data_IF_255741196354
#
_entry.id   IF_255741196354
#
_cell.length_a   1.000
_cell.length_b   1.000
_cell.length_c   1.000
_cell.angle_alpha   90.00
_cell.angle_beta   90.00
_cell.angle_gamma   90.00
#
_symmetry.space_group_name_H-M   'P 1'
#
loop_
_entity.id
_entity.type
_entity.pdbx_description
1 polymer ?
2 polymer ?
3 non-polymer ?
4 water ?
#
# COMPACT_ATOMS: atom_id res chain seq x y z
N UNK A 4 -19.25 7.77 12.33
CA UNK A 4 -19.03 6.38 11.88
C UNK A 4 -17.72 5.70 12.17
N UNK A 5 -17.74 4.51 11.59
CA UNK A 5 -16.74 3.50 11.53
C UNK A 5 -16.79 2.54 12.70
N UNK A 6 -17.41 1.41 12.41
CA UNK A 6 -17.54 0.32 13.34
C UNK A 6 -16.14 -0.26 13.44
N UNK A 7 -15.71 -0.52 14.66
CA UNK A 7 -14.39 -1.08 14.90
C UNK A 7 -14.60 -2.36 15.68
N UNK A 8 -14.06 -3.46 15.17
CA UNK A 8 -14.22 -4.74 15.84
C UNK A 8 -13.00 -5.63 15.66
N UNK A 9 -13.11 -6.88 16.09
CA UNK A 9 -12.04 -7.85 16.01
C UNK A 9 -12.53 -9.12 15.32
N UNK A 10 -12.29 -9.24 14.02
CA UNK A 10 -12.73 -10.41 13.28
C UNK A 10 -11.68 -11.52 13.38
N UNK A 11 -12.14 -12.72 13.69
CA UNK A 11 -11.23 -13.86 13.81
C UNK A 11 -11.07 -14.41 12.42
N UNK A 12 -9.92 -14.14 11.81
CA UNK A 12 -9.64 -14.61 10.47
C UNK A 12 -8.49 -15.59 10.48
N UNK A 13 -8.69 -16.73 9.84
CA UNK A 13 -7.67 -17.76 9.78
C UNK A 13 -7.07 -18.10 11.14
N UNK A 14 -7.90 -18.07 12.18
CA UNK A 14 -7.42 -18.43 13.50
C UNK A 14 -6.86 -17.31 14.37
N UNK A 15 -6.66 -16.13 13.80
CA UNK A 15 -6.11 -15.03 14.58
C UNK A 15 -7.07 -13.84 14.60
N UNK A 16 -6.87 -12.93 15.54
CA UNK A 16 -7.73 -11.75 15.64
C UNK A 16 -7.26 -10.62 14.74
N UNK A 17 -8.10 -10.27 13.78
CA UNK A 17 -7.80 -9.20 12.83
C UNK A 17 -8.69 -7.97 13.05
N UNK A 18 -8.04 -6.82 13.27
CA UNK A 18 -8.74 -5.57 13.52
C UNK A 18 -9.18 -4.94 12.22
N UNK A 19 -10.40 -4.42 12.19
CA UNK A 19 -10.92 -3.75 11.00
C UNK A 19 -11.82 -2.58 11.36
N UNK A 20 -11.92 -1.64 10.43
CA UNK A 20 -12.74 -0.45 10.60
C UNK A 20 -13.57 -0.29 9.35
N UNK A 21 -14.88 -0.44 9.49
CA UNK A 21 -15.79 -0.33 8.36
C UNK A 21 -16.60 0.95 8.48
N UNK A 22 -16.40 1.87 7.55
CA UNK A 22 -17.14 3.12 7.56
C UNK A 22 -18.22 3.07 6.49
N UNK A 23 -19.47 2.93 6.94
CA UNK A 23 -20.59 2.83 6.02
C UNK A 23 -20.99 4.17 5.42
N UNK A 24 -21.50 4.12 4.19
CA UNK A 24 -21.96 5.31 3.50
C UNK A 24 -23.50 5.29 3.50
N UNK A 25 -24.14 6.46 3.64
CA UNK A 25 -25.61 6.55 3.66
C UNK A 25 -26.26 5.66 2.60
N UNK A 26 -26.42 6.19 1.39
CA UNK A 26 -27.04 5.42 0.32
C UNK A 26 -25.94 4.63 -0.38
N UNK A 27 -25.35 3.67 0.34
CA UNK A 27 -24.27 2.86 -0.18
C UNK A 27 -24.53 2.33 -1.57
N UNK A 28 -23.56 2.49 -2.46
CA UNK A 28 -23.66 2.02 -3.82
C UNK A 28 -22.57 0.98 -4.06
N UNK A 29 -21.57 0.96 -3.20
CA UNK A 29 -20.49 0.00 -3.35
C UNK A 29 -19.64 -0.08 -2.07
N UNK A 30 -18.94 -1.19 -1.92
CA UNK A 30 -18.06 -1.40 -0.78
C UNK A 30 -16.62 -1.45 -1.32
N UNK A 31 -15.76 -0.65 -0.72
CA UNK A 31 -14.35 -0.62 -1.11
C UNK A 31 -13.51 -1.19 0.02
N UNK A 32 -12.76 -2.22 -0.29
CA UNK A 32 -11.88 -2.84 0.70
C UNK A 32 -10.52 -2.22 0.46
N UNK A 33 -9.79 -1.90 1.51
CA UNK A 33 -8.49 -1.30 1.33
C UNK A 33 -7.36 -2.11 1.94
N UNK A 34 -6.20 -2.09 1.29
CA UNK A 34 -5.03 -2.81 1.75
C UNK A 34 -3.87 -1.83 2.00
N UNK A 35 -3.55 -1.61 3.27
CA UNK A 35 -2.45 -0.73 3.62
C UNK A 35 -1.12 -1.36 3.16
N UNK A 36 -0.06 -0.56 3.18
CA UNK A 36 1.24 -1.05 2.73
C UNK A 36 2.21 -1.51 3.80
N UNK A 37 3.48 -1.31 3.53
CA UNK A 37 4.53 -1.74 4.44
C UNK A 37 5.54 -2.61 3.70
N UNK A 38 5.48 -3.93 3.83
CA UNK A 38 4.49 -4.62 4.65
C UNK A 38 4.79 -4.31 6.11
N UNK A 39 3.75 -4.29 6.95
CA UNK A 39 3.99 -4.03 8.37
C UNK A 39 3.52 -2.69 8.91
N UNK A 40 2.84 -1.90 8.07
CA UNK A 40 2.32 -0.61 8.53
C UNK A 40 0.95 -0.81 9.20
N UNK A 41 -0.04 -0.03 8.78
CA UNK A 41 -1.39 -0.11 9.34
C UNK A 41 -2.36 0.69 8.48
N UNK A 42 -3.66 0.44 8.66
CA UNK A 42 -4.69 1.12 7.88
C UNK A 42 -4.69 2.62 8.05
N UNK A 43 -4.27 3.07 9.22
CA UNK A 43 -4.25 4.47 9.61
C UNK A 43 -3.92 5.50 8.53
N UNK A 44 -2.79 5.34 7.85
CA UNK A 44 -2.43 6.32 6.83
C UNK A 44 -3.34 6.35 5.61
N UNK A 45 -4.34 5.47 5.60
CA UNK A 45 -5.28 5.42 4.49
C UNK A 45 -6.63 6.03 4.89
N UNK A 46 -6.73 6.52 6.12
CA UNK A 46 -7.95 7.10 6.61
C UNK A 46 -8.50 8.29 5.82
N UNK A 47 -7.67 8.90 4.97
CA UNK A 47 -8.10 10.05 4.18
C UNK A 47 -9.14 9.60 3.14
N UNK A 48 -9.16 8.32 2.83
CA UNK A 48 -10.10 7.78 1.84
C UNK A 48 -11.51 7.77 2.39
N UNK A 49 -11.62 7.96 3.70
CA UNK A 49 -12.91 7.96 4.39
C UNK A 49 -13.86 9.00 3.78
N UNK A 50 -13.32 9.95 3.02
CA UNK A 50 -14.12 10.98 2.39
C UNK A 50 -15.09 10.41 1.36
N UNK A 51 -14.72 9.30 0.73
CA UNK A 51 -15.54 8.69 -0.29
C UNK A 51 -16.91 8.18 0.21
N UNK A 52 -17.09 8.13 1.52
CA UNK A 52 -18.37 7.67 2.06
C UNK A 52 -19.43 8.73 1.79
N UNK A 53 -18.97 9.94 1.49
CA UNK A 53 -19.87 11.05 1.19
C UNK A 53 -20.23 10.94 -0.29
N UNK A 54 -19.67 9.94 -0.95
CA UNK A 54 -19.88 9.67 -2.36
C UNK A 54 -20.68 8.39 -2.50
N UNK A 55 -21.19 7.87 -1.39
CA UNK A 55 -21.99 6.64 -1.42
C UNK A 55 -21.11 5.41 -1.52
N UNK A 56 -19.88 5.53 -1.01
CA UNK A 56 -18.94 4.43 -1.03
C UNK A 56 -18.49 4.01 0.38
N UNK A 57 -18.92 2.84 0.81
CA UNK A 57 -18.53 2.32 2.11
C UNK A 57 -17.09 1.82 1.98
N UNK A 58 -16.25 2.21 2.93
CA UNK A 58 -14.84 1.82 2.89
C UNK A 58 -14.47 0.90 4.05
N UNK A 59 -13.81 -0.20 3.73
CA UNK A 59 -13.39 -1.16 4.74
C UNK A 59 -11.89 -1.04 4.99
N UNK A 60 -11.52 -0.70 6.21
CA UNK A 60 -10.11 -0.60 6.58
C UNK A 60 -9.84 -1.77 7.51
N UNK A 61 -8.59 -2.18 7.62
CA UNK A 61 -8.22 -3.28 8.50
C UNK A 61 -6.72 -3.46 8.58
N UNK A 62 -6.24 -3.86 9.76
CA UNK A 62 -4.81 -4.10 9.97
C UNK A 62 -4.52 -5.55 9.56
N UNK A 63 -3.56 -5.72 8.67
CA UNK A 63 -3.20 -7.05 8.20
C UNK A 63 -2.48 -7.81 9.31
N UNK A 64 -2.31 -9.11 9.13
CA UNK A 64 -1.62 -9.92 10.15
C UNK A 64 -0.36 -9.26 10.68
N UNK A 65 -0.18 -9.33 12.00
CA UNK A 65 0.98 -8.74 12.65
C UNK A 65 1.13 -7.22 12.53
N UNK A 66 0.14 -6.55 11.94
CA UNK A 66 0.23 -5.11 11.76
C UNK A 66 -0.73 -4.35 12.64
N UNK A 67 -0.32 -3.16 13.05
CA UNK A 67 -1.14 -2.30 13.88
C UNK A 67 -1.72 -2.97 15.10
N UNK A 68 -3.05 -3.06 15.14
CA UNK A 68 -3.78 -3.63 16.26
C UNK A 68 -4.04 -5.12 16.15
N UNK A 69 -3.74 -5.69 14.98
CA UNK A 69 -3.99 -7.12 14.77
C UNK A 69 -2.86 -7.97 15.32
N UNK A 70 -3.17 -9.19 15.73
CA UNK A 70 -2.13 -10.06 16.27
C UNK A 70 -1.30 -10.70 15.17
N UNK A 71 -0.09 -11.12 15.54
CA UNK A 71 0.85 -11.72 14.62
C UNK A 71 0.79 -13.24 14.63
N UNK A 72 0.64 -13.84 13.45
CA UNK A 72 0.58 -15.30 13.36
C UNK A 72 2.01 -15.84 13.40
N UNK A 73 2.16 -17.13 13.12
CA UNK A 73 3.48 -17.73 13.12
C UNK A 73 4.28 -17.05 12.02
N UNK A 74 5.59 -16.90 12.24
CA UNK A 74 6.45 -16.25 11.27
C UNK A 74 6.40 -16.93 9.92
N UNK A 75 6.19 -18.25 9.92
CA UNK A 75 6.13 -19.00 8.68
C UNK A 75 4.99 -18.48 7.80
N UNK A 76 4.04 -17.79 8.41
CA UNK A 76 2.91 -17.24 7.66
C UNK A 76 3.11 -15.80 7.21
N UNK A 77 4.35 -15.31 7.27
CA UNK A 77 4.65 -13.96 6.82
C UNK A 77 4.90 -13.99 5.32
N UNK A 78 3.82 -14.07 4.55
CA UNK A 78 3.93 -14.17 3.10
C UNK A 78 2.81 -13.35 2.45
N UNK A 79 2.96 -13.09 1.16
CA UNK A 79 1.95 -12.36 0.43
C UNK A 79 0.74 -13.26 0.27
N UNK A 80 1.00 -14.50 -0.16
CA UNK A 80 -0.08 -15.48 -0.37
C UNK A 80 -0.95 -15.63 0.87
N UNK A 81 -0.35 -15.64 2.05
CA UNK A 81 -1.12 -15.75 3.28
C UNK A 81 -2.01 -14.53 3.43
N UNK A 82 -1.46 -13.36 3.14
CA UNK A 82 -2.23 -12.12 3.22
C UNK A 82 -3.44 -12.16 2.29
N UNK A 83 -3.24 -12.81 1.13
CA UNK A 83 -4.29 -12.93 0.14
C UNK A 83 -5.48 -13.69 0.70
N UNK A 84 -5.19 -14.82 1.36
CA UNK A 84 -6.24 -15.64 1.93
C UNK A 84 -6.91 -14.93 3.09
N UNK A 85 -6.15 -14.09 3.78
CA UNK A 85 -6.68 -13.36 4.92
C UNK A 85 -7.71 -12.36 4.42
N UNK A 86 -7.34 -11.66 3.36
CA UNK A 86 -8.23 -10.66 2.76
C UNK A 86 -9.54 -11.33 2.30
N UNK A 87 -9.42 -12.42 1.57
CA UNK A 87 -10.60 -13.13 1.09
C UNK A 87 -11.46 -13.65 2.22
N UNK A 88 -10.83 -14.20 3.25
CA UNK A 88 -11.56 -14.74 4.39
C UNK A 88 -12.31 -13.62 5.13
N UNK A 89 -11.69 -12.43 5.18
CA UNK A 89 -12.29 -11.30 5.85
C UNK A 89 -13.44 -10.74 5.04
N UNK A 90 -13.25 -10.62 3.73
CA UNK A 90 -14.31 -10.08 2.87
C UNK A 90 -15.53 -10.99 2.98
N UNK A 91 -15.27 -12.29 2.90
CA UNK A 91 -16.34 -13.27 3.01
C UNK A 91 -17.03 -13.20 4.36
N UNK A 92 -16.26 -13.21 5.43
CA UNK A 92 -16.82 -13.16 6.78
C UNK A 92 -17.68 -11.92 7.04
N UNK A 93 -17.33 -10.81 6.41
CA UNK A 93 -18.06 -9.57 6.62
C UNK A 93 -19.11 -9.27 5.56
N UNK A 94 -18.90 -9.69 4.32
CA UNK A 94 -19.82 -9.38 3.25
C UNK A 94 -20.44 -10.57 2.53
N UNK A 95 -19.97 -11.78 2.83
CA UNK A 95 -20.52 -12.96 2.21
C UNK A 95 -20.18 -13.11 0.74
N UNK A 96 -21.20 -13.14 -0.11
CA UNK A 96 -21.01 -13.30 -1.55
C UNK A 96 -21.01 -11.99 -2.36
N UNK A 97 -21.13 -10.86 -1.66
CA UNK A 97 -21.18 -9.57 -2.34
C UNK A 97 -19.84 -9.20 -2.95
N UNK A 98 -19.85 -8.75 -4.20
CA UNK A 98 -18.64 -8.34 -4.88
C UNK A 98 -18.23 -6.96 -4.36
N UNK A 99 -16.93 -6.70 -4.29
CA UNK A 99 -16.46 -5.42 -3.80
C UNK A 99 -15.28 -4.89 -4.61
N UNK A 100 -15.05 -3.59 -4.46
CA UNK A 100 -13.90 -2.94 -5.10
C UNK A 100 -12.73 -3.12 -4.12
N UNK A 101 -11.55 -3.38 -4.65
CA UNK A 101 -10.38 -3.56 -3.81
C UNK A 101 -9.32 -2.52 -4.15
N UNK A 102 -8.86 -1.82 -3.12
CA UNK A 102 -7.82 -0.80 -3.29
C UNK A 102 -6.59 -1.14 -2.45
N UNK A 103 -5.42 -0.97 -3.02
CA UNK A 103 -4.20 -1.27 -2.31
C UNK A 103 -3.16 -0.19 -2.49
N UNK A 104 -2.44 0.12 -1.43
CA UNK A 104 -1.39 1.13 -1.49
C UNK A 104 0.00 0.53 -1.23
N UNK A 105 0.96 0.88 -2.08
CA UNK A 105 2.35 0.43 -1.95
C UNK A 105 2.33 -1.09 -1.91
N UNK A 106 2.80 -1.68 -0.81
CA UNK A 106 2.78 -3.13 -0.68
C UNK A 106 1.33 -3.61 -0.80
N UNK A 107 0.41 -2.83 -0.27
CA UNK A 107 -1.01 -3.17 -0.36
C UNK A 107 -1.40 -3.30 -1.81
N UNK A 108 -0.75 -2.53 -2.67
CA UNK A 108 -1.05 -2.62 -4.09
C UNK A 108 -0.63 -3.98 -4.62
N UNK A 109 0.60 -4.38 -4.28
CA UNK A 109 1.13 -5.67 -4.72
C UNK A 109 0.25 -6.79 -4.19
N UNK A 110 -0.26 -6.62 -2.97
CA UNK A 110 -1.13 -7.60 -2.33
C UNK A 110 -2.48 -7.65 -3.04
N UNK A 111 -2.94 -6.49 -3.51
CA UNK A 111 -4.20 -6.40 -4.23
C UNK A 111 -4.12 -7.14 -5.57
N UNK A 112 -2.98 -7.02 -6.24
CA UNK A 112 -2.80 -7.65 -7.53
C UNK A 112 -2.81 -9.16 -7.38
N UNK A 113 -2.11 -9.66 -6.37
CA UNK A 113 -2.04 -11.10 -6.14
C UNK A 113 -3.43 -11.60 -5.75
N UNK A 114 -4.17 -10.74 -5.07
CA UNK A 114 -5.53 -11.10 -4.68
C UNK A 114 -6.35 -11.27 -5.97
N UNK A 115 -6.34 -10.24 -6.81
CA UNK A 115 -7.11 -10.24 -8.04
C UNK A 115 -6.76 -11.42 -8.92
N UNK A 116 -5.48 -11.77 -8.97
CA UNK A 116 -5.02 -12.90 -9.80
C UNK A 116 -5.76 -14.17 -9.44
N UNK A 117 -6.08 -14.34 -8.16
CA UNK A 117 -6.78 -15.53 -7.68
C UNK A 117 -8.25 -15.33 -7.37
N UNK A 118 -8.62 -14.16 -6.86
CA UNK A 118 -10.01 -13.90 -6.51
C UNK A 118 -10.67 -12.72 -7.20
N UNK A 119 -10.31 -12.45 -8.45
CA UNK A 119 -10.89 -11.31 -9.15
C UNK A 119 -12.39 -11.50 -9.35
N UNK A 120 -12.85 -12.74 -9.21
CA UNK A 120 -14.26 -13.04 -9.36
C UNK A 120 -15.10 -12.44 -8.24
N UNK A 121 -14.45 -12.00 -7.17
CA UNK A 121 -15.14 -11.39 -6.03
C UNK A 121 -15.02 -9.88 -6.10
N UNK A 122 -14.49 -9.37 -7.21
CA UNK A 122 -14.31 -7.92 -7.35
C UNK A 122 -15.06 -7.27 -8.50
N UNK A 123 -15.28 -5.97 -8.36
CA UNK A 123 -15.96 -5.19 -9.38
C UNK A 123 -14.91 -4.35 -10.07
N UNK A 124 -13.91 -3.95 -9.29
CA UNK A 124 -12.83 -3.14 -9.81
C UNK A 124 -11.61 -3.20 -8.93
N UNK A 125 -10.44 -2.90 -9.50
CA UNK A 125 -9.18 -2.92 -8.76
C UNK A 125 -8.53 -1.54 -8.85
N UNK A 126 -7.91 -1.10 -7.75
CA UNK A 126 -7.25 0.20 -7.68
C UNK A 126 -5.89 0.02 -7.03
N UNK A 127 -4.86 0.48 -7.73
CA UNK A 127 -3.50 0.36 -7.21
C UNK A 127 -2.82 1.72 -7.19
N UNK A 128 -2.37 2.15 -6.01
CA UNK A 128 -1.73 3.45 -5.84
C UNK A 128 -0.32 3.22 -5.33
N UNK A 129 0.66 3.56 -6.15
CA UNK A 129 2.04 3.34 -5.77
C UNK A 129 2.29 1.86 -5.54
N UNK A 130 1.49 1.01 -6.17
CA UNK A 130 1.69 -0.41 -6.02
C UNK A 130 2.81 -0.96 -6.90
N UNK A 131 2.95 -2.29 -6.93
CA UNK A 131 3.99 -2.93 -7.73
C UNK A 131 3.70 -4.40 -7.97
N UNK A 132 4.16 -4.92 -9.10
CA UNK A 132 3.99 -6.33 -9.43
C UNK A 132 5.37 -6.99 -9.32
N UNK A 133 6.39 -6.17 -9.15
CA UNK A 133 7.74 -6.67 -9.04
C UNK A 133 8.55 -5.87 -8.04
N UNK A 134 9.00 -6.54 -6.99
CA UNK A 134 9.82 -5.89 -5.98
C UNK A 134 11.18 -5.58 -6.59
N UNK A 135 11.79 -6.57 -7.29
CA UNK A 135 13.10 -6.32 -7.91
C UNK A 135 13.10 -5.05 -8.76
N UNK A 136 12.04 -4.86 -9.53
CA UNK A 136 11.96 -3.68 -10.39
C UNK A 136 11.84 -2.44 -9.50
N UNK A 137 11.10 -2.58 -8.40
CA UNK A 137 10.90 -1.50 -7.46
C UNK A 137 12.22 -1.12 -6.82
N UNK A 138 13.05 -2.12 -6.54
CA UNK A 138 14.35 -1.89 -5.94
C UNK A 138 15.26 -1.19 -6.96
N UNK A 139 15.30 -1.73 -8.17
CA UNK A 139 16.10 -1.16 -9.24
C UNK A 139 15.74 0.33 -9.41
N UNK A 140 14.45 0.62 -9.49
CA UNK A 140 14.00 2.00 -9.66
C UNK A 140 14.36 2.88 -8.48
N UNK A 141 14.16 2.39 -7.26
CA UNK A 141 14.49 3.19 -6.09
C UNK A 141 15.98 3.50 -6.00
N UNK A 142 16.81 2.56 -6.45
CA UNK A 142 18.26 2.78 -6.43
C UNK A 142 18.57 4.01 -7.25
N UNK A 143 17.93 4.10 -8.43
CA UNK A 143 18.13 5.23 -9.31
C UNK A 143 17.81 6.50 -8.56
N UNK A 144 16.70 6.50 -7.83
CA UNK A 144 16.29 7.66 -7.06
C UNK A 144 17.38 8.03 -6.06
N UNK A 145 18.07 7.00 -5.56
CA UNK A 145 19.14 7.22 -4.60
C UNK A 145 20.32 7.90 -5.28
N UNK A 146 20.64 7.49 -6.50
CA UNK A 146 21.75 8.08 -7.25
C UNK A 146 21.46 9.52 -7.62
N UNK A 147 20.18 9.87 -7.71
CA UNK A 147 19.80 11.23 -8.05
C UNK A 147 19.80 12.12 -6.80
N UNK A 148 20.14 11.51 -5.67
CA UNK A 148 20.17 12.22 -4.40
C UNK A 148 21.49 12.97 -4.29
N UNK A 149 21.55 14.02 -3.46
CA UNK A 149 22.80 14.77 -3.33
C UNK A 149 23.94 13.90 -2.76
N UNK A 150 25.15 14.12 -3.26
CA UNK A 150 26.35 13.39 -2.86
C UNK A 150 26.33 12.79 -1.45
N UNK A 151 26.34 13.66 -0.45
CA UNK A 151 26.34 13.23 0.95
C UNK A 151 25.37 12.09 1.23
N UNK A 152 24.08 12.37 1.10
CA UNK A 152 23.03 11.39 1.33
C UNK A 152 23.18 10.12 0.52
N UNK A 153 23.64 10.26 -0.73
CA UNK A 153 23.84 9.12 -1.60
C UNK A 153 24.96 8.22 -1.06
N UNK A 154 26.03 8.84 -0.58
CA UNK A 154 27.17 8.09 -0.04
C UNK A 154 26.78 7.48 1.31
N UNK A 155 26.03 8.25 2.10
CA UNK A 155 25.58 7.79 3.42
C UNK A 155 24.78 6.51 3.28
N UNK A 156 23.91 6.47 2.28
CA UNK A 156 23.08 5.28 2.06
C UNK A 156 23.96 4.09 1.69
N UNK A 157 24.92 4.32 0.81
CA UNK A 157 25.81 3.27 0.36
C UNK A 157 26.78 2.79 1.46
N UNK A 158 27.47 3.73 2.11
CA UNK A 158 28.42 3.37 3.15
C UNK A 158 27.74 2.73 4.36
N UNK A 159 26.92 3.51 5.05
CA UNK A 159 26.22 3.03 6.23
C UNK A 159 25.26 1.89 5.92
N UNK A 160 24.63 1.94 4.75
CA UNK A 160 23.72 0.88 4.37
C UNK A 160 24.43 -0.44 4.17
N UNK A 161 25.58 -0.41 3.50
CA UNK A 161 26.36 -1.62 3.24
C UNK A 161 26.95 -2.20 4.52
N UNK A 162 27.07 -1.36 5.55
CA UNK A 162 27.62 -1.82 6.82
C UNK A 162 26.51 -2.14 7.82
N UNK A 163 25.32 -1.62 7.55
CA UNK A 163 24.19 -1.88 8.42
C UNK A 163 24.01 -0.90 9.56
N UNK A 164 24.51 0.31 9.40
CA UNK A 164 24.38 1.34 10.42
C UNK A 164 23.18 2.22 10.13
N UNK A 165 22.01 1.60 10.02
CA UNK A 165 20.77 2.32 9.72
C UNK A 165 20.47 3.31 10.84
N UNK A 166 21.10 3.12 11.99
CA UNK A 166 20.90 3.99 13.15
C UNK A 166 21.80 5.22 13.09
N UNK A 167 22.81 5.18 12.21
CA UNK A 167 23.73 6.30 12.06
C UNK A 167 22.96 7.61 11.89
N UNK A 168 23.47 8.71 12.47
CA UNK A 168 22.83 10.03 12.38
C UNK A 168 22.82 10.60 10.96
N UNK A 169 23.81 10.22 10.16
CA UNK A 169 23.89 10.70 8.78
C UNK A 169 22.94 9.92 7.89
N UNK A 170 22.99 8.60 7.99
CA UNK A 170 22.13 7.72 7.20
C UNK A 170 20.68 8.16 7.37
N UNK A 171 20.28 8.35 8.63
CA UNK A 171 18.92 8.78 8.96
C UNK A 171 18.59 10.06 8.20
N UNK A 172 19.53 11.01 8.24
CA UNK A 172 19.34 12.30 7.59
C UNK A 172 19.07 12.09 6.09
N UNK A 173 19.73 11.09 5.51
CA UNK A 173 19.54 10.80 4.10
C UNK A 173 18.15 10.21 3.91
N UNK A 174 17.78 9.28 4.78
CA UNK A 174 16.46 8.65 4.72
C UNK A 174 15.36 9.70 4.78
N UNK A 175 15.56 10.71 5.61
CA UNK A 175 14.57 11.77 5.75
C UNK A 175 14.40 12.55 4.46
N UNK A 176 15.53 12.94 3.86
CA UNK A 176 15.49 13.69 2.60
C UNK A 176 14.71 12.88 1.57
N UNK A 177 15.16 11.64 1.36
CA UNK A 177 14.51 10.74 0.42
C UNK A 177 13.00 10.73 0.64
N UNK A 178 12.59 10.45 1.88
CA UNK A 178 11.17 10.42 2.25
C UNK A 178 10.42 11.69 1.87
N UNK A 179 10.93 12.85 2.30
CA UNK A 179 10.29 14.11 1.98
C UNK A 179 10.35 14.39 0.48
N UNK A 180 10.95 13.48 -0.26
CA UNK A 180 11.09 13.64 -1.70
C UNK A 180 10.28 12.58 -2.50
N UNK A 181 10.10 11.39 -1.92
CA UNK A 181 9.40 10.32 -2.64
C UNK A 181 8.30 9.63 -1.85
N UNK A 182 8.20 9.91 -0.56
CA UNK A 182 7.19 9.30 0.28
C UNK A 182 6.03 10.27 0.45
N UNK A 183 6.30 11.40 1.08
CA UNK A 183 5.31 12.43 1.30
C UNK A 183 6.02 13.78 1.07
N UNK A 184 5.56 14.53 0.08
CA UNK A 184 6.17 15.81 -0.27
C UNK A 184 5.61 17.04 0.41
N UNK A 185 4.50 16.90 1.13
CA UNK A 185 3.89 18.05 1.79
C UNK A 185 4.39 18.30 3.20
N UNK A 186 4.11 19.50 3.71
CA UNK A 186 4.49 19.90 5.05
C UNK A 186 3.46 19.37 6.05
N UNK A 187 3.83 19.29 7.32
CA UNK A 187 2.92 18.81 8.36
C UNK A 187 2.36 17.41 8.06
N UNK A 188 3.18 16.37 8.30
CA UNK A 188 2.75 14.99 8.09
C UNK A 188 1.60 14.70 9.05
N UNK A 189 0.42 14.37 8.51
CA UNK A 189 -0.75 14.08 9.36
C UNK A 189 -0.50 12.96 10.35
N UNK A 190 -1.13 13.03 11.53
CA UNK A 190 -0.98 12.02 12.57
C UNK A 190 -1.25 10.60 12.09
N UNK A 191 -2.14 10.47 11.12
CA UNK A 191 -2.50 9.15 10.58
C UNK A 191 -1.31 8.49 9.94
N UNK A 192 -0.46 9.29 9.30
CA UNK A 192 0.72 8.75 8.65
C UNK A 192 1.76 8.37 9.70
N UNK A 193 2.02 9.31 10.61
CA UNK A 193 2.99 9.07 11.67
C UNK A 193 2.66 7.79 12.45
N UNK A 194 1.38 7.57 12.73
CA UNK A 194 0.99 6.39 13.47
C UNK A 194 1.30 5.10 12.70
N UNK A 195 1.10 5.14 11.39
CA UNK A 195 1.39 3.97 10.55
C UNK A 195 2.89 3.71 10.51
N UNK A 196 3.67 4.78 10.43
CA UNK A 196 5.13 4.64 10.44
C UNK A 196 5.60 4.10 11.80
N UNK A 197 4.97 4.59 12.87
CA UNK A 197 5.30 4.17 14.22
C UNK A 197 4.93 2.70 14.36
N UNK A 198 3.76 2.34 13.81
CA UNK A 198 3.32 0.95 13.88
C UNK A 198 4.28 -0.01 13.19
N UNK A 199 4.92 0.44 12.13
CA UNK A 199 5.86 -0.37 11.40
C UNK A 199 7.10 -0.64 12.21
N UNK A 200 7.69 0.43 12.76
CA UNK A 200 8.90 0.34 13.55
C UNK A 200 8.73 -0.46 14.84
N UNK A 201 7.48 -0.70 15.22
CA UNK A 201 7.20 -1.47 16.44
C UNK A 201 6.92 -2.95 16.24
N UNK A 202 6.02 -3.30 15.34
CA UNK A 202 5.71 -4.70 15.11
C UNK A 202 6.91 -5.41 14.50
N UNK A 203 6.73 -6.65 14.06
CA UNK A 203 7.85 -7.40 13.47
C UNK A 203 7.71 -7.67 11.97
N UNK A 204 6.52 -7.46 11.43
CA UNK A 204 6.25 -7.72 10.03
C UNK A 204 7.15 -6.92 9.09
N UNK A 205 7.26 -5.61 9.33
CA UNK A 205 8.06 -4.73 8.47
C UNK A 205 9.52 -5.15 8.39
N UNK A 206 10.09 -5.46 9.55
CA UNK A 206 11.48 -5.88 9.64
C UNK A 206 11.75 -7.24 9.00
N UNK A 207 10.77 -8.13 9.05
CA UNK A 207 10.95 -9.46 8.48
C UNK A 207 10.60 -9.57 7.00
N UNK A 208 9.47 -8.99 6.60
CA UNK A 208 9.04 -9.07 5.20
C UNK A 208 9.61 -7.98 4.30
N UNK A 209 9.63 -6.75 4.77
CA UNK A 209 10.14 -5.63 3.98
C UNK A 209 11.64 -5.47 4.12
N UNK A 210 12.06 -4.95 5.26
CA UNK A 210 13.47 -4.72 5.51
C UNK A 210 13.69 -3.52 6.42
N UNK A 211 14.87 -2.88 6.34
CA UNK A 211 15.22 -1.70 7.15
C UNK A 211 14.28 -0.51 6.98
N UNK A 212 14.09 -0.07 5.73
CA UNK A 212 13.22 1.05 5.46
C UNK A 212 12.56 0.97 4.08
N UNK A 213 11.88 2.05 3.70
CA UNK A 213 11.17 2.14 2.42
C UNK A 213 11.97 1.78 1.17
N UNK A 214 13.20 2.28 1.06
CA UNK A 214 14.01 2.00 -0.12
C UNK A 214 14.95 0.82 0.04
N UNK A 215 14.86 0.16 1.19
CA UNK A 215 15.73 -1.00 1.43
C UNK A 215 14.89 -2.25 1.64
N UNK A 216 14.63 -2.97 0.56
CA UNK A 216 13.81 -4.18 0.60
C UNK A 216 14.67 -5.44 0.58
N UNK A 217 15.16 -5.81 1.76
CA UNK A 217 16.02 -6.99 1.90
C UNK A 217 15.28 -8.10 2.63
N UNK A 218 13.99 -7.90 2.84
CA UNK A 218 13.18 -8.88 3.53
C UNK A 218 12.85 -10.12 2.72
N UNK A 219 11.82 -10.84 3.14
CA UNK A 219 11.40 -12.07 2.47
C UNK A 219 10.67 -11.87 1.13
N UNK A 220 10.24 -10.65 0.84
CA UNK A 220 9.54 -10.40 -0.41
C UNK A 220 10.49 -9.81 -1.44
N UNK A 221 11.78 -9.90 -1.17
CA UNK A 221 12.80 -9.35 -2.06
C UNK A 221 12.80 -9.90 -3.48
N UNK A 222 12.34 -11.14 -3.66
CA UNK A 222 12.31 -11.76 -4.99
C UNK A 222 10.90 -11.86 -5.57
N UNK A 223 9.90 -11.45 -4.81
CA UNK A 223 8.51 -11.52 -5.26
C UNK A 223 8.29 -10.75 -6.56
N UNK A 224 7.63 -11.39 -7.51
CA UNK A 224 7.33 -10.77 -8.80
C UNK A 224 6.26 -11.57 -9.55
N UNK A 225 5.07 -10.99 -9.69
CA UNK A 225 3.98 -11.65 -10.38
C UNK A 225 3.56 -10.86 -11.63
N UNK A 226 4.53 -10.18 -12.23
CA UNK A 226 4.30 -9.39 -13.43
C UNK A 226 3.73 -10.25 -14.54
N UNK A 227 4.14 -11.51 -14.56
CA UNK A 227 3.69 -12.46 -15.57
C UNK A 227 2.26 -12.94 -15.35
N UNK A 228 1.80 -12.88 -14.10
CA UNK A 228 0.47 -13.34 -13.75
C UNK A 228 -0.63 -12.27 -13.76
N UNK A 229 -0.28 -11.02 -13.47
CA UNK A 229 -1.29 -9.96 -13.42
C UNK A 229 -2.00 -9.68 -14.74
N UNK A 230 -1.54 -10.33 -15.81
CA UNK A 230 -2.16 -10.12 -17.13
C UNK A 230 -3.47 -10.87 -17.25
N UNK A 231 -3.75 -11.73 -16.28
CA UNK A 231 -4.98 -12.51 -16.27
C UNK A 231 -6.14 -11.70 -15.68
N UNK A 232 -5.82 -10.56 -15.08
CA UNK A 232 -6.83 -9.71 -14.47
C UNK A 232 -7.72 -9.05 -15.52
N UNK A 233 -8.98 -9.45 -15.55
CA UNK A 233 -9.92 -8.90 -16.52
C UNK A 233 -11.05 -8.07 -15.91
N UNK A 234 -10.73 -7.26 -14.90
CA UNK A 234 -11.74 -6.43 -14.27
C UNK A 234 -11.29 -4.97 -14.38
N UNK A 235 -12.24 -4.03 -14.33
CA UNK A 235 -11.88 -2.60 -14.42
C UNK A 235 -10.77 -2.30 -13.42
N UNK A 236 -9.72 -1.63 -13.88
CA UNK A 236 -8.61 -1.32 -13.01
C UNK A 236 -8.09 0.12 -13.11
N UNK A 237 -7.87 0.74 -11.96
CA UNK A 237 -7.37 2.10 -11.87
C UNK A 237 -5.99 2.05 -11.24
N UNK A 238 -5.01 2.61 -11.94
CA UNK A 238 -3.64 2.65 -11.43
C UNK A 238 -3.20 4.10 -11.26
N UNK A 239 -2.78 4.45 -10.06
CA UNK A 239 -2.33 5.81 -9.79
C UNK A 239 -0.93 5.76 -9.22
N UNK A 240 -0.15 6.78 -9.53
CA UNK A 240 1.22 6.86 -9.02
C UNK A 240 1.65 8.33 -9.04
N UNK A 241 2.38 8.73 -7.99
CA UNK A 241 2.84 10.10 -7.92
C UNK A 241 3.96 10.37 -8.90
N UNK A 242 4.12 11.63 -9.30
CA UNK A 242 5.17 12.03 -10.21
C UNK A 242 6.56 11.71 -9.60
N UNK A 243 6.71 12.01 -8.32
CA UNK A 243 7.96 11.79 -7.62
C UNK A 243 7.91 10.55 -6.70
N UNK A 244 6.90 9.72 -6.93
CA UNK A 244 6.69 8.49 -6.15
C UNK A 244 7.92 7.58 -6.01
N UNK A 245 8.19 7.12 -4.79
CA UNK A 245 9.32 6.23 -4.51
C UNK A 245 9.16 4.94 -5.35
N UNK A 246 7.92 4.61 -5.70
CA UNK A 246 7.64 3.48 -6.56
C UNK A 246 7.25 4.17 -7.87
N UNK A 247 8.28 4.70 -8.55
CA UNK A 247 8.17 5.45 -9.79
C UNK A 247 7.09 4.98 -10.76
N UNK A 248 6.61 5.89 -11.60
CA UNK A 248 5.59 5.55 -12.59
C UNK A 248 6.06 4.46 -13.52
N UNK A 249 7.37 4.21 -13.54
CA UNK A 249 7.92 3.17 -14.40
C UNK A 249 7.43 1.81 -13.91
N UNK A 250 7.31 1.67 -12.60
CA UNK A 250 6.82 0.43 -11.99
C UNK A 250 5.33 0.31 -12.27
N UNK A 251 4.63 1.44 -12.20
CA UNK A 251 3.20 1.48 -12.45
C UNK A 251 2.95 1.10 -13.91
N UNK A 252 3.80 1.61 -14.80
CA UNK A 252 3.68 1.31 -16.23
C UNK A 252 3.59 -0.22 -16.48
N UNK A 253 4.54 -0.97 -15.93
CA UNK A 253 4.57 -2.41 -16.11
C UNK A 253 3.22 -3.01 -15.77
N UNK A 254 2.67 -2.63 -14.61
CA UNK A 254 1.37 -3.10 -14.19
C UNK A 254 0.31 -2.71 -15.21
N UNK A 255 0.39 -1.46 -15.66
CA UNK A 255 -0.55 -0.91 -16.61
C UNK A 255 -0.54 -1.65 -17.94
N UNK A 256 0.65 -2.04 -18.39
CA UNK A 256 0.80 -2.75 -19.66
C UNK A 256 0.20 -4.15 -19.66
N UNK A 257 0.18 -4.81 -18.50
CA UNK A 257 -0.37 -6.15 -18.39
C UNK A 257 -1.89 -6.21 -18.23
N UNK A 258 -2.46 -5.25 -17.51
CA UNK A 258 -3.90 -5.25 -17.30
C UNK A 258 -4.60 -4.52 -18.44
N UNK A 259 -5.26 -5.28 -19.30
CA UNK A 259 -6.00 -4.74 -20.42
C UNK A 259 -7.12 -3.79 -19.99
N UNK A 260 -7.13 -2.60 -20.59
CA UNK A 260 -8.15 -1.62 -20.29
C UNK A 260 -7.98 -0.90 -18.97
N UNK A 261 -6.82 -1.04 -18.36
CA UNK A 261 -6.56 -0.37 -17.08
C UNK A 261 -6.23 1.11 -17.32
N UNK A 262 -6.55 1.94 -16.35
CA UNK A 262 -6.28 3.38 -16.47
C UNK A 262 -5.09 3.72 -15.59
N UNK A 263 -4.17 4.51 -16.15
CA UNK A 263 -2.97 4.90 -15.42
C UNK A 263 -2.99 6.41 -15.21
N UNK A 264 -3.01 6.84 -13.96
CA UNK A 264 -3.02 8.25 -13.64
C UNK A 264 -1.80 8.65 -12.83
N UNK A 265 -1.02 9.58 -13.36
CA UNK A 265 0.19 10.05 -12.69
C UNK A 265 -0.06 11.42 -12.07
N UNK A 266 -0.20 11.43 -10.76
CA UNK A 266 -0.45 12.66 -10.02
C UNK A 266 0.80 13.55 -9.99
N UNK A 267 0.67 14.73 -10.59
CA UNK A 267 1.77 15.68 -10.61
C UNK A 267 2.01 16.31 -9.22
N UNK A 268 3.27 16.62 -8.95
CA UNK A 268 3.67 17.24 -7.67
C UNK A 268 3.49 16.31 -6.46
N UNK A 269 2.94 15.12 -6.68
CA UNK A 269 2.71 14.18 -5.58
C UNK A 269 3.77 13.10 -5.63
N UNK A 270 3.79 12.26 -4.59
CA UNK A 270 4.73 11.17 -4.52
C UNK A 270 4.01 9.88 -4.15
N UNK A 271 4.46 9.23 -3.07
CA UNK A 271 3.86 7.97 -2.63
C UNK A 271 2.47 8.13 -2.00
N UNK A 272 2.40 8.82 -0.88
CA UNK A 272 1.13 9.01 -0.20
C UNK A 272 0.31 10.13 -0.86
N UNK A 273 -0.15 9.89 -2.08
CA UNK A 273 -0.91 10.88 -2.83
C UNK A 273 -2.27 11.19 -2.22
N UNK A 274 -2.78 10.28 -1.39
CA UNK A 274 -4.08 10.52 -0.76
C UNK A 274 -4.03 11.62 0.29
N UNK A 275 -2.83 12.11 0.59
CA UNK A 275 -2.68 13.19 1.53
C UNK A 275 -2.21 14.47 0.84
N UNK A 276 -1.38 14.32 -0.19
CA UNK A 276 -0.84 15.47 -0.94
C UNK A 276 -1.92 16.09 -1.80
N UNK A 277 -2.76 15.24 -2.39
CA UNK A 277 -3.88 15.71 -3.20
C UNK A 277 -5.12 14.92 -2.80
N UNK A 278 -5.50 15.10 -1.55
CA UNK A 278 -6.64 14.41 -0.97
C UNK A 278 -7.92 14.55 -1.80
N UNK A 279 -8.30 15.79 -2.13
CA UNK A 279 -9.50 16.02 -2.90
C UNK A 279 -9.43 15.35 -4.27
N UNK A 280 -8.38 15.65 -5.02
CA UNK A 280 -8.22 15.07 -6.34
C UNK A 280 -8.10 13.56 -6.35
N UNK A 281 -7.48 13.00 -5.31
CA UNK A 281 -7.30 11.56 -5.22
C UNK A 281 -8.66 10.90 -5.01
N UNK A 282 -9.34 11.29 -3.95
CA UNK A 282 -10.63 10.75 -3.61
C UNK A 282 -11.66 10.94 -4.72
N UNK A 283 -11.57 12.06 -5.42
CA UNK A 283 -12.48 12.33 -6.53
C UNK A 283 -12.25 11.31 -7.67
N UNK A 284 -10.99 11.09 -8.00
CA UNK A 284 -10.62 10.15 -9.06
C UNK A 284 -11.05 8.72 -8.72
N UNK A 285 -10.87 8.34 -7.46
CA UNK A 285 -11.24 6.98 -7.03
C UNK A 285 -12.76 6.78 -7.01
N UNK A 286 -13.47 7.79 -6.54
CA UNK A 286 -14.94 7.70 -6.48
C UNK A 286 -15.54 7.74 -7.88
N UNK A 287 -14.92 8.49 -8.77
CA UNK A 287 -15.41 8.56 -10.14
C UNK A 287 -15.27 7.21 -10.85
N UNK A 288 -14.11 6.58 -10.67
CA UNK A 288 -13.83 5.28 -11.24
C UNK A 288 -14.79 4.24 -10.68
N UNK A 289 -14.97 4.24 -9.36
CA UNK A 289 -15.86 3.28 -8.70
C UNK A 289 -17.30 3.38 -9.22
N UNK A 290 -17.86 4.58 -9.14
CA UNK A 290 -19.23 4.82 -9.58
C UNK A 290 -19.43 4.57 -11.07
N UNK A 291 -18.35 4.53 -11.83
CA UNK A 291 -18.44 4.29 -13.27
C UNK A 291 -18.61 2.79 -13.56
N UNK A 292 -18.21 1.95 -12.61
CA UNK A 292 -18.29 0.52 -12.77
C UNK A 292 -19.17 -0.14 -11.70
N UNK A 293 -20.30 0.47 -11.41
CA UNK A 293 -21.22 -0.06 -10.42
C UNK A 293 -21.92 -1.32 -10.93
N UNK B 1 8.85 2.92 9.46
CA UNK B 1 10.16 2.99 8.78
C UNK B 1 10.84 4.22 9.35
N UNK B 2 10.10 5.32 9.48
CA UNK B 2 10.72 6.50 10.08
C UNK B 2 9.95 7.78 10.25
N UNK B 3 10.55 8.85 9.71
CA UNK B 3 10.03 10.18 9.86
C UNK B 3 11.11 10.54 10.87
N UNK B 4 10.72 11.23 11.93
CA UNK B 4 11.68 11.56 12.96
C UNK B 4 10.84 11.64 14.22
X LIG C 1 8.39 -2.73 0.50
X LIG C 1 8.86 -1.37 0.09
X LIG C 1 8.85 -0.47 1.31
X LIG C 1 9.91 -0.38 1.98
X LIG C 1 7.92 -0.87 -0.97
X LIG C 1 6.63 -1.58 -0.57
X LIG C 1 7.07 -2.99 -0.09
X LIG C 1 7.75 0.08 1.62
#
# INVERSE_FOLDING_TARGET
MDQECIENYAKVNGIYIYYKLCKAPEEKAKLMTMHGGPGMSHDYLLSLRDMTKEGITVLFYDQFGCGRSEEPDQSKFTIDYGVEEAEALRSKLFGNEKVFLMGSSYGGALALAYAVKYQDHLKGLIVSGGLSSVPLTVKEMNRLIDELPAKYRDAIKKYGSSGSYENPEYQEAVNYFYHQHLLRSEDWPPEVLKSLEYAERRNVYRIMNGPNQFTITGTIKDWDITDKISAIKIPTLITVGEYDEVTPNVARVIHEKIAGSELHVFRDCSHLTMWEDREGYNKLLSDFILKHL
PLGG
PRO N CA C O CB CG CD OXT
#
